data_IF_360905738927
#
_entry.id   IF_360905738927
#
_cell.length_a   1.000
_cell.length_b   1.000
_cell.length_c   1.000
_cell.angle_alpha   90.00
_cell.angle_beta   90.00
_cell.angle_gamma   90.00
#
_symmetry.space_group_name_H-M   'P 1'
#
loop_
_entity.id
_entity.type
_entity.pdbx_description
1 polymer ?
#
# COMPACT_ATOMS: atom_id res chain seq x y z
N UNK A 1 -23.59 -115.31 32.12
CA UNK A 1 -22.89 -115.17 30.27
C UNK A 1 -23.45 -113.77 29.64
N UNK A 2 -24.62 -113.47 30.05
CA UNK A 2 -25.47 -111.85 29.77
C UNK A 2 -24.98 -110.45 30.38
N UNK A 3 -24.76 -110.76 31.45
CA UNK A 3 -23.81 -109.42 32.37
C UNK A 3 -22.68 -109.40 31.78
N UNK A 4 -21.85 -110.12 31.31
CA UNK A 4 -20.35 -110.41 30.70
C UNK A 4 -20.60 -109.24 28.91
N UNK A 5 -21.63 -110.11 28.56
CA UNK A 5 -21.48 -109.66 27.06
C UNK A 5 -22.15 -107.68 27.55
N UNK A 6 -22.71 -107.71 28.22
CA UNK A 6 -23.21 -106.08 28.82
C UNK A 6 -22.58 -105.66 28.90
N UNK A 7 -21.69 -105.74 30.09
CA UNK A 7 -20.31 -104.91 30.05
C UNK A 7 -19.51 -105.03 29.34
N UNK A 8 -18.94 -105.92 28.24
CA UNK A 8 -18.19 -105.33 27.68
C UNK A 8 -18.93 -105.13 26.07
N UNK A 9 -20.18 -104.47 26.29
CA UNK A 9 -21.11 -103.82 25.43
C UNK A 9 -20.45 -101.85 25.89
N UNK A 10 -20.54 -102.15 26.88
CA UNK A 10 -20.61 -100.58 27.66
C UNK A 10 -18.93 -100.06 27.88
N UNK A 11 -18.03 -101.18 27.88
CA UNK A 11 -16.39 -101.09 28.01
C UNK A 11 -16.33 -100.76 26.15
N UNK A 12 -16.63 -101.22 25.47
CA UNK A 12 -16.29 -100.98 23.89
C UNK A 12 -16.90 -99.70 23.30
N UNK A 13 -18.16 -99.42 24.20
CA UNK A 13 -18.84 -98.02 23.95
C UNK A 13 -18.70 -97.11 24.31
N UNK A 14 -17.90 -97.11 25.52
CA UNK A 14 -16.87 -95.98 26.93
C UNK A 14 -15.77 -95.74 26.02
N UNK A 15 -14.68 -96.70 24.94
CA UNK A 15 -13.59 -96.67 24.38
C UNK A 15 -13.71 -96.05 23.12
N UNK A 16 -15.13 -96.04 22.49
CA UNK A 16 -15.73 -95.64 21.36
C UNK A 16 -15.92 -93.76 21.73
N UNK A 17 -16.11 -93.39 22.70
CA UNK A 17 -16.73 -92.31 23.04
C UNK A 17 -15.27 -91.37 23.52
N UNK A 18 -14.35 -92.24 23.97
CA UNK A 18 -12.85 -91.28 24.59
C UNK A 18 -12.18 -91.78 23.06
N UNK A 19 -12.20 -92.31 22.08
CA UNK A 19 -11.75 -92.17 21.00
C UNK A 19 -12.02 -90.97 20.21
N UNK A 20 -13.78 -91.11 20.04
CA UNK A 20 -14.13 -89.75 19.56
C UNK A 20 -13.69 -88.03 20.42
N UNK A 21 -14.06 -87.92 21.95
CA UNK A 21 -13.67 -86.76 22.44
C UNK A 21 -12.03 -86.64 22.48
N UNK A 22 -10.93 -87.39 21.96
CA UNK A 22 -9.59 -87.47 21.70
C UNK A 22 -9.94 -86.63 20.23
N UNK A 23 -10.38 -87.09 19.27
CA UNK A 23 -10.13 -86.43 18.04
C UNK A 23 -10.60 -85.32 17.99
N UNK A 24 -11.94 -85.21 18.67
CA UNK A 24 -12.61 -83.45 19.14
C UNK A 24 -11.80 -82.90 19.34
N UNK A 25 -10.71 -83.65 20.59
CA UNK A 25 -9.94 -82.30 21.22
C UNK A 25 -8.75 -81.79 20.37
N UNK A 26 -8.15 -82.73 19.52
CA UNK A 26 -6.93 -82.30 18.48
C UNK A 26 -7.16 -81.84 17.40
N UNK A 27 -8.91 -81.63 16.78
CA UNK A 27 -9.51 -81.09 16.16
C UNK A 27 -9.35 -79.20 16.66
N UNK A 28 -9.88 -79.10 17.65
CA UNK A 28 -9.84 -78.18 18.54
C UNK A 28 -8.59 -77.38 19.09
N UNK A 29 -7.75 -78.17 19.52
CA UNK A 29 -6.33 -78.09 19.36
C UNK A 29 -5.87 -77.49 18.42
N UNK A 30 -5.99 -77.96 17.06
CA UNK A 30 -5.80 -77.18 15.62
C UNK A 30 -6.34 -76.20 15.29
N UNK A 31 -7.95 -75.68 15.79
CA UNK A 31 -8.40 -74.84 15.70
C UNK A 31 -8.07 -73.30 16.56
N UNK A 32 -7.76 -73.67 17.68
CA UNK A 32 -7.40 -72.48 18.47
C UNK A 32 -5.89 -72.49 17.68
N UNK A 33 -5.31 -73.21 17.66
CA UNK A 33 -3.75 -72.83 16.96
C UNK A 33 -3.52 -71.97 15.81
N UNK A 34 -4.79 -72.34 14.90
CA UNK A 34 -4.77 -71.66 13.71
C UNK A 34 -5.17 -70.30 14.18
N UNK A 35 -6.07 -69.88 14.81
CA UNK A 35 -6.85 -68.96 15.40
C UNK A 35 -6.12 -67.97 16.33
N UNK A 36 -4.90 -68.86 17.23
CA UNK A 36 -3.77 -67.75 17.68
C UNK A 36 -2.92 -66.94 16.88
N UNK A 37 -2.40 -67.78 16.05
CA UNK A 37 -1.69 -67.80 14.91
C UNK A 37 -2.72 -66.12 14.06
N UNK A 38 -3.57 -66.69 13.28
CA UNK A 38 -4.07 -65.09 12.90
C UNK A 38 -4.28 -64.83 13.44
N UNK A 39 -4.63 -64.47 14.28
CA UNK A 39 -4.45 -63.24 15.71
C UNK A 39 -3.07 -62.66 15.53
N UNK A 40 -2.27 -63.56 15.98
CA UNK A 40 -0.66 -62.67 16.06
C UNK A 40 -0.81 -62.17 14.65
N UNK A 41 -0.75 -63.02 13.35
CA UNK A 41 -0.52 -61.71 12.39
C UNK A 41 -1.54 -60.52 12.16
N UNK A 42 -2.55 -60.53 12.44
CA UNK A 42 -3.37 -59.39 12.58
C UNK A 42 -2.91 -58.22 13.61
N UNK A 43 -2.16 -58.81 14.54
CA UNK A 43 -1.59 -57.76 15.69
C UNK A 43 -0.39 -57.24 15.27
N UNK A 44 0.39 -57.96 14.37
CA UNK A 44 1.81 -57.54 13.83
C UNK A 44 1.46 -56.35 12.63
N UNK A 45 0.40 -56.92 11.90
CA UNK A 45 -0.48 -56.13 10.74
C UNK A 45 -0.78 -54.93 11.46
N UNK A 46 -1.40 -54.70 12.25
CA UNK A 46 -2.28 -53.63 13.17
C UNK A 46 -1.17 -52.55 13.37
N UNK A 47 0.38 -53.02 14.47
CA UNK A 47 1.25 -52.56 14.98
C UNK A 47 2.18 -51.93 13.57
N UNK A 48 2.29 -52.68 12.33
CA UNK A 48 3.12 -51.87 11.20
C UNK A 48 2.36 -50.71 11.13
N UNK A 49 0.63 -50.88 10.96
CA UNK A 49 -0.03 -49.68 10.30
C UNK A 49 0.07 -48.71 11.42
N UNK A 50 -0.05 -48.82 12.70
CA UNK A 50 -0.13 -48.13 13.92
C UNK A 50 1.52 -47.24 13.50
N UNK A 51 2.27 -47.42 13.43
CA UNK A 51 4.00 -47.12 13.22
C UNK A 51 3.75 -46.54 12.14
N UNK A 52 3.33 -46.83 10.83
CA UNK A 52 3.06 -45.78 9.79
C UNK A 52 2.55 -44.55 9.67
N UNK A 53 1.22 -44.68 10.80
CA UNK A 53 0.58 -43.43 10.93
C UNK A 53 1.03 -42.64 12.10
N UNK A 54 1.74 -43.04 12.85
CA UNK A 54 2.78 -41.99 13.36
C UNK A 54 3.86 -41.39 12.71
N UNK A 55 4.70 -42.19 11.64
CA UNK A 55 5.46 -41.55 10.99
C UNK A 55 4.86 -40.61 9.99
N UNK A 56 3.58 -40.63 9.64
CA UNK A 56 2.83 -39.95 8.96
C UNK A 56 2.26 -38.80 9.78
N UNK A 57 1.90 -38.71 10.92
CA UNK A 57 1.51 -37.68 11.57
C UNK A 57 2.95 -37.18 12.26
N UNK A 58 3.72 -37.42 12.27
CA UNK A 58 5.36 -36.37 12.60
C UNK A 58 5.64 -36.25 11.46
N UNK A 59 5.52 -36.45 9.84
CA UNK A 59 5.79 -35.78 8.54
C UNK A 59 4.69 -34.46 8.83
N UNK A 60 3.81 -34.76 9.36
CA UNK A 60 2.56 -33.33 9.04
C UNK A 60 2.63 -32.66 9.88
N UNK A 61 3.36 -32.75 10.91
CA UNK A 61 3.53 -31.75 11.83
C UNK A 61 4.65 -31.16 11.44
N UNK A 62 5.28 -31.60 11.05
CA UNK A 62 6.87 -31.08 10.40
C UNK A 62 6.84 -30.18 9.50
N UNK A 63 5.98 -30.67 8.26
CA UNK A 63 5.29 -29.93 7.61
C UNK A 63 4.23 -28.24 7.93
N UNK A 64 3.72 -28.62 8.42
CA UNK A 64 2.67 -27.60 9.29
C UNK A 64 3.68 -26.66 10.42
N UNK A 65 5.07 -26.90 11.03
CA UNK A 65 5.66 -25.76 11.27
C UNK A 65 6.51 -25.40 10.29
N UNK A 66 6.66 -25.99 8.53
CA UNK A 66 7.23 -25.16 7.82
C UNK A 66 6.35 -24.07 7.46
N UNK A 67 5.16 -24.48 6.68
CA UNK A 67 4.24 -24.01 6.46
C UNK A 67 3.72 -22.39 7.36
N UNK A 68 4.34 -22.50 8.71
CA UNK A 68 3.75 -21.61 9.74
C UNK A 68 4.93 -20.29 9.42
N UNK A 69 6.49 -20.98 9.57
CA UNK A 69 7.36 -19.87 9.01
C UNK A 69 7.41 -19.65 8.36
N UNK A 70 7.08 -20.17 6.80
CA UNK A 70 6.77 -19.54 5.58
C UNK A 70 6.06 -18.63 5.26
N UNK A 71 4.60 -18.36 6.56
CA UNK A 71 3.72 -17.63 6.27
C UNK A 71 4.45 -16.39 6.92
N UNK A 72 4.97 -16.95 8.06
CA UNK A 72 5.32 -15.71 9.35
C UNK A 72 6.64 -15.16 8.74
N UNK A 73 7.41 -15.41 8.00
CA UNK A 73 8.26 -14.72 6.72
C UNK A 73 7.59 -13.76 5.64
N UNK A 74 6.59 -14.25 4.46
CA UNK A 74 6.06 -13.65 3.73
C UNK A 74 4.72 -12.04 4.64
N UNK A 75 4.94 -12.48 5.83
CA UNK A 75 3.43 -11.46 6.35
C UNK A 75 4.66 -10.46 6.67
N UNK A 76 5.42 -10.82 6.99
CA UNK A 76 7.25 -9.94 7.68
C UNK A 76 7.83 -9.21 6.57
N UNK A 77 7.82 -9.64 5.50
CA UNK A 77 8.45 -9.31 4.20
C UNK A 77 7.27 -8.31 3.43
N UNK A 78 6.06 -8.56 3.51
CA UNK A 78 5.06 -7.61 3.30
C UNK A 78 4.93 -6.27 4.31
N UNK A 79 5.00 -6.73 5.63
CA UNK A 79 4.77 -5.40 6.12
C UNK A 79 6.02 -4.29 6.37
N UNK A 80 7.73 -4.99 5.99
CA UNK A 80 8.47 -4.53 5.47
C UNK A 80 8.70 -3.36 4.07
N UNK A 81 7.76 -4.33 2.93
CA UNK A 81 7.76 -3.43 1.69
C UNK A 81 6.27 -2.83 2.18
N UNK A 82 5.33 -2.80 2.71
CA UNK A 82 4.25 -1.67 2.92
C UNK A 82 5.05 -0.42 3.76
N UNK A 83 5.43 -0.54 4.62
CA UNK A 83 6.64 0.71 5.66
C UNK A 83 7.75 1.20 4.87
N UNK A 84 8.27 0.64 3.66
CA UNK A 84 8.95 1.05 2.83
C UNK A 84 8.81 1.52 1.85
N UNK A 85 7.12 1.53 1.37
CA UNK A 85 6.44 2.27 -0.06
C UNK A 85 5.84 3.48 0.83
N UNK A 86 5.23 3.25 2.24
CA UNK A 86 4.70 4.60 2.94
C UNK A 86 5.46 5.36 3.41
N UNK A 87 7.08 5.29 3.64
CA UNK A 87 8.04 6.22 4.21
C UNK A 87 8.83 6.31 2.63
N UNK A 88 8.74 6.24 1.54
CA UNK A 88 8.23 6.75 0.00
C UNK A 88 7.80 7.38 -0.12
N UNK A 89 6.51 7.01 -0.10
CA UNK A 89 5.44 8.15 -0.82
C UNK A 89 5.34 9.58 0.32
N UNK A 90 5.46 9.17 2.06
CA UNK A 90 5.69 10.05 2.44
C UNK A 90 6.62 10.93 1.84
N UNK A 91 8.10 10.83 1.83
CA UNK A 91 9.03 12.01 1.05
C UNK A 91 8.36 12.54 -0.08
N UNK A 92 7.85 11.62 -0.76
CA UNK A 92 7.56 12.43 -2.64
C UNK A 92 6.82 13.54 -2.18
N UNK A 93 5.36 13.41 -1.05
CA UNK A 93 4.38 14.16 -0.66
C UNK A 93 5.28 15.58 -0.01
N UNK A 94 6.08 15.15 0.85
CA UNK A 94 6.96 16.57 1.68
C UNK A 94 7.67 17.24 0.40
N UNK A 95 8.08 16.05 -0.83
CA UNK A 95 8.99 17.04 -1.61
C UNK A 95 8.14 17.84 -2.26
N UNK A 96 6.80 17.31 -2.87
CA UNK A 96 5.69 18.03 -3.91
C UNK A 96 5.41 19.45 -2.86
N UNK A 97 4.67 19.35 -1.51
CA UNK A 97 4.54 20.27 -0.55
C UNK A 97 5.67 21.75 -0.58
N UNK A 98 6.99 21.35 -0.76
CA UNK A 98 8.31 21.88 -0.40
C UNK A 98 8.78 22.86 -1.73
N UNK A 99 8.40 21.95 -2.69
CA UNK A 99 8.34 22.36 -4.16
C UNK A 99 7.76 23.81 -4.38
N UNK A 100 6.16 23.49 -3.77
CA UNK A 100 4.92 24.58 -4.61
C UNK A 100 5.10 25.45 -3.24
N UNK A 101 5.36 25.27 -1.65
CA UNK A 101 5.47 26.23 -1.28
C UNK A 101 6.71 27.34 -1.54
N UNK A 102 7.77 26.99 -2.17
CA UNK A 102 8.30 27.58 -2.94
C UNK A 102 8.40 28.43 -3.91
N UNK A 103 7.43 27.76 -5.16
CA UNK A 103 6.86 27.98 -6.21
C UNK A 103 6.04 29.36 -5.85
N UNK A 104 5.33 29.18 -5.06
CA UNK A 104 4.44 30.05 -4.56
C UNK A 104 5.06 31.02 -3.92
N UNK A 105 5.91 30.94 -3.24
CA UNK A 105 6.72 32.25 -2.32
C UNK A 105 7.44 33.16 -3.74
N UNK A 106 8.09 31.93 -4.49
CA UNK A 106 8.63 32.98 -5.59
C UNK A 106 7.46 34.00 -6.48
N UNK A 107 6.27 33.57 -6.84
CA UNK A 107 5.55 33.84 -7.25
C UNK A 107 4.81 35.16 -6.74
N UNK A 108 4.53 35.11 -5.33
CA UNK A 108 4.53 36.52 -5.05
C UNK A 108 5.38 37.14 -4.63
N UNK A 109 6.47 37.12 -4.59
CA UNK A 109 7.59 37.98 -4.49
C UNK A 109 7.48 38.44 -5.80
N UNK A 110 7.13 37.55 -7.10
CA UNK A 110 7.65 38.52 -8.27
C UNK A 110 6.22 39.09 -8.74
N UNK A 111 4.94 38.89 -8.03
CA UNK A 111 3.68 39.80 -8.28
C UNK A 111 3.96 41.17 -7.55
N UNK A 112 4.59 41.04 -6.64
CA UNK A 112 5.15 42.20 -5.36
C UNK A 112 6.09 43.24 -6.47
N UNK A 113 6.78 42.75 -6.94
CA UNK A 113 8.30 43.49 -7.94
C UNK A 113 7.23 43.71 -9.11
N UNK A 114 6.49 43.25 -9.57
CA UNK A 114 5.83 43.46 -11.03
C UNK A 114 4.61 44.70 -11.22
N UNK A 115 4.19 44.50 -9.90
CA UNK A 115 3.24 45.73 -9.40
C UNK A 115 3.68 47.01 -8.72
N UNK A 116 4.84 46.81 -8.41
CA UNK A 116 5.66 48.17 -8.28
C UNK A 116 6.44 48.49 -9.76
N UNK A 117 7.00 47.52 -10.47
CA UNK A 117 7.15 47.93 -12.05
C UNK A 117 6.19 49.02 -12.54
N UNK A 118 5.14 48.37 -12.37
CA UNK A 118 4.09 48.91 -13.37
C UNK A 118 3.43 50.60 -12.86
N UNK A 119 3.62 50.39 -11.29
CA UNK A 119 2.84 51.53 -10.61
C UNK A 119 4.14 52.25 -10.81
N UNK A 120 5.73 52.47 -10.77
CA UNK A 120 6.51 53.18 -11.60
C UNK A 120 6.30 53.23 -13.26
N UNK A 121 6.34 52.43 -13.66
CA UNK A 121 6.02 53.31 -15.28
C UNK A 121 4.74 53.83 -15.74
N UNK A 122 3.58 53.66 -14.94
CA UNK A 122 2.76 54.67 -14.91
C UNK A 122 2.81 55.64 -14.48
N UNK A 123 3.49 55.99 -13.60
CA UNK A 123 3.67 57.20 -13.05
C UNK A 123 4.65 57.90 -13.75
N UNK A 124 6.02 57.32 -14.53
CA UNK A 124 6.93 57.63 -15.36
C UNK A 124 6.49 58.54 -16.50
N UNK A 125 5.60 57.32 -17.33
CA UNK A 125 4.74 57.85 -18.68
C UNK A 125 3.87 58.75 -18.76
N UNK A 126 3.28 59.44 -17.40
CA UNK A 126 2.59 60.53 -17.15
C UNK A 126 3.58 61.65 -17.40
N UNK A 127 4.70 61.77 -16.47
CA UNK A 127 5.55 62.64 -15.89
C UNK A 127 5.98 63.09 -17.28
N UNK A 128 6.36 61.67 -18.67
CA UNK A 128 7.13 61.97 -19.82
C UNK A 128 6.58 62.39 -20.72
N UNK A 129 4.67 62.34 -20.84
CA UNK A 129 3.98 63.02 -21.70
C UNK A 129 4.13 64.41 -21.53
N UNK A 130 4.20 64.84 -20.23
CA UNK A 130 4.20 66.32 -19.88
C UNK A 130 5.40 66.73 -20.37
N UNK A 131 6.28 66.17 -20.25
CA UNK A 131 8.22 66.96 -20.73
C UNK A 131 8.07 66.55 -22.24
N UNK A 132 8.07 65.31 -23.16
CA UNK A 132 7.66 65.63 -24.17
C UNK A 132 6.73 66.84 -25.37
N UNK A 133 5.80 67.19 -24.47
CA UNK A 133 4.75 68.40 -24.84
C UNK A 133 5.70 69.65 -24.73
N UNK A 134 6.27 69.54 -23.77
CA UNK A 134 6.84 71.21 -23.31
C UNK A 134 8.18 71.31 -24.29
N UNK A 135 8.76 70.31 -23.88
CA UNK A 135 10.20 70.51 -25.23
C UNK A 135 10.03 70.34 -26.54
N UNK A 136 8.56 69.74 -27.15
CA UNK A 136 7.95 70.22 -28.26
C UNK A 136 7.70 71.72 -28.49
N UNK A 137 6.99 72.65 -27.66
CA UNK A 137 6.50 73.99 -27.56
C UNK A 137 7.49 74.62 -27.25
N UNK A 138 8.96 74.26 -26.62
CA UNK A 138 10.19 74.96 -26.72
C UNK A 138 10.97 74.53 -28.05
N UNK A 139 10.49 73.80 -29.16
CA UNK A 139 11.21 74.09 -30.24
C UNK A 139 12.68 72.43 -30.24
N UNK A 140 12.34 72.50 -29.46
CA UNK A 140 13.46 71.37 -28.69
C UNK A 140 13.27 69.60 -29.12
N UNK A 141 13.27 69.75 -30.78
CA UNK A 141 13.25 68.32 -31.56
C UNK A 141 13.78 67.32 -31.03
N UNK A 142 15.33 67.35 -30.45
CA UNK A 142 15.81 66.14 -30.47
C UNK A 142 15.81 65.48 -29.22
N UNK A 143 15.45 66.56 -27.92
CA UNK A 143 14.92 65.73 -26.66
C UNK A 143 13.67 65.47 -26.50
N UNK A 144 12.73 66.19 -27.28
CA UNK A 144 11.55 65.32 -27.31
C UNK A 144 11.58 64.30 -28.08
N UNK A 145 12.53 63.84 -29.19
CA UNK A 145 12.57 62.31 -30.03
C UNK A 145 12.84 61.50 -28.96
N UNK A 146 14.19 62.26 -27.68
CA UNK A 146 14.79 61.09 -26.52
C UNK A 146 13.61 60.58 -25.48
N UNK A 147 12.88 61.33 -25.33
CA UNK A 147 11.88 61.59 -24.41
C UNK A 147 10.80 60.44 -25.10
N UNK A 148 10.64 60.53 -25.77
CA UNK A 148 9.60 59.85 -26.93
C UNK A 148 10.06 58.45 -27.24
N UNK A 149 11.47 58.49 -27.00
CA UNK A 149 11.41 56.94 -27.46
C UNK A 149 11.76 56.40 -25.97
N UNK A 150 12.46 56.95 -24.91
CA UNK A 150 11.86 56.72 -22.93
C UNK A 150 10.54 56.18 -22.62
N UNK A 151 9.36 56.97 -23.37
CA UNK A 151 8.40 56.45 -23.15
C UNK A 151 8.01 55.77 -23.81
N UNK A 152 8.01 55.11 -25.18
CA UNK A 152 7.73 53.91 -25.91
C UNK A 152 8.71 52.51 -25.15
N UNK A 153 9.58 53.04 -24.12
CA UNK A 153 10.08 51.98 -23.65
C UNK A 153 9.83 51.41 -22.13
N UNK A 154 8.74 52.77 -21.81
CA UNK A 154 8.19 52.23 -20.85
C UNK A 154 6.88 51.78 -21.03
N UNK A 155 6.25 51.99 -21.73
CA UNK A 155 5.35 51.34 -22.25
C UNK A 155 5.14 49.84 -22.58
N UNK A 156 6.59 48.99 -23.26
CA UNK A 156 6.87 47.97 -23.44
C UNK A 156 7.48 47.47 -21.93
N UNK A 157 7.63 48.18 -20.93
CA UNK A 157 8.01 47.60 -19.90
C UNK A 157 6.72 47.43 -18.65
N UNK A 158 6.00 48.35 -19.11
CA UNK A 158 4.62 48.24 -18.44
C UNK A 158 3.63 46.76 -19.18
N UNK A 159 3.64 46.73 -20.33
CA UNK A 159 2.93 45.83 -21.36
C UNK A 159 3.73 44.11 -20.76
N UNK A 160 4.94 44.29 -20.64
CA UNK A 160 5.51 42.99 -19.92
C UNK A 160 5.21 42.50 -19.14
N UNK A 161 5.24 43.50 -18.22
CA UNK A 161 4.32 43.37 -16.72
C UNK A 161 2.89 43.09 -16.50
N UNK A 162 2.10 43.80 -17.15
CA UNK A 162 1.06 43.30 -17.25
C UNK A 162 0.34 41.64 -17.76
N UNK A 163 1.36 41.33 -18.83
CA UNK A 163 1.55 40.20 -19.22
C UNK A 163 2.01 39.21 -18.15
N UNK A 164 3.15 39.32 -17.61
CA UNK A 164 3.51 38.71 -16.51
C UNK A 164 2.59 38.35 -15.99
N UNK A 165 2.12 39.54 -15.09
CA UNK A 165 1.00 39.46 -13.52
C UNK A 165 -0.23 38.22 -13.99
N UNK A 166 -0.47 38.57 -15.79
CA UNK A 166 -1.62 37.52 -16.39
C UNK A 166 -1.08 36.05 -15.84
N UNK A 167 0.25 35.61 -16.53
CA UNK A 167 0.43 34.79 -16.45
C UNK A 167 0.82 33.99 -15.16
N UNK A 168 1.19 35.29 -14.54
CA UNK A 168 0.76 34.60 -12.45
C UNK A 168 -0.63 34.20 -12.42
N UNK A 169 -1.29 34.72 -12.58
CA UNK A 169 -2.78 34.91 -12.57
C UNK A 169 -3.02 33.53 -12.96
N UNK A 170 -2.98 32.67 -14.02
CA UNK A 170 -3.61 31.96 -14.91
C UNK A 170 -2.98 30.50 -13.99
N UNK A 171 -1.19 30.22 -13.47
CA UNK A 171 -0.67 29.47 -13.02
C UNK A 171 -1.25 29.18 -11.64
N UNK A 172 -1.39 30.10 -10.95
CA UNK A 172 -2.44 30.43 -9.50
C UNK A 172 -3.33 29.25 -9.38
N UNK A 173 -4.42 30.19 -10.62
CA UNK A 173 -5.91 29.64 -11.06
C UNK A 173 -5.80 27.68 -11.38
N UNK A 174 -4.78 27.39 -11.85
CA UNK A 174 -4.12 26.10 -12.17
C UNK A 174 -4.08 25.04 -11.03
N UNK A 175 -3.27 25.73 -10.04
CA UNK A 175 -2.61 25.36 -8.73
C UNK A 175 -3.91 25.18 -8.17
N UNK A 176 -4.85 26.14 -8.14
CA UNK A 176 -5.90 25.97 -7.39
C UNK A 176 -6.94 25.03 -7.16
N UNK A 177 -6.98 24.81 -8.90
CA UNK A 177 -7.84 23.21 -9.32
C UNK A 177 -7.16 22.32 -8.69
N UNK A 178 -6.24 22.00 -9.06
CA UNK A 178 -5.31 20.70 -8.45
C UNK A 178 -5.29 20.64 -7.45
N UNK A 179 -5.17 21.44 -6.42
CA UNK A 179 -5.55 21.79 -5.22
C UNK A 179 -6.98 21.28 -4.37
N UNK A 180 -7.78 21.58 -4.98
CA UNK A 180 -8.97 21.29 -4.75
C UNK A 180 -9.67 19.70 -5.28
N UNK A 181 -8.93 18.95 -6.42
CA UNK A 181 -9.26 18.02 -6.73
C UNK A 181 -8.38 17.37 -5.59
N UNK A 182 -7.10 17.75 -5.14
CA UNK A 182 -6.29 16.59 -4.33
C UNK A 182 -7.05 16.60 -2.62
N UNK A 183 -7.78 17.60 -2.46
CA UNK A 183 -8.46 17.71 -1.27
C UNK A 183 -9.54 17.03 -1.31
N UNK A 184 -10.64 16.45 -2.15
CA UNK A 184 -11.77 16.02 -2.48
C UNK A 184 -11.23 14.83 -2.60
N UNK A 185 -9.91 14.11 -3.22
CA UNK A 185 -9.83 12.83 -3.18
C UNK A 185 -9.04 12.26 -1.30
N UNK A 186 -8.08 13.19 -0.85
CA UNK A 186 -7.78 12.49 0.52
C UNK A 186 -8.85 12.71 1.55
N UNK A 187 -10.01 13.16 1.42
CA UNK A 187 -10.91 13.21 2.58
C UNK A 187 -11.95 11.82 2.30
N UNK A 188 -12.06 10.63 1.17
CA UNK A 188 -12.35 9.57 1.41
C UNK A 188 -11.15 8.48 1.01
N UNK A 189 -10.54 8.23 1.53
CA UNK A 189 -10.01 6.72 1.47
C UNK A 189 -8.68 7.11 2.25
N UNK A 190 -8.41 8.18 3.03
CA UNK A 190 -7.25 8.00 3.97
C UNK A 190 -7.29 8.10 5.58
N UNK A 191 -6.64 6.81 5.63
CA UNK A 191 -6.63 7.04 7.27
C UNK A 191 -6.13 7.89 8.29
N UNK A 192 -6.35 8.35 9.19
CA UNK A 192 -6.48 9.77 10.71
C UNK A 192 -4.91 10.13 10.42
N UNK A 193 -3.85 9.38 10.72
CA UNK A 193 -2.72 9.80 10.46
C UNK A 193 -2.03 10.31 9.46
N UNK A 194 -2.51 9.48 8.50
CA UNK A 194 -2.22 10.40 6.84
C UNK A 194 -2.98 11.58 6.42
N UNK A 195 -4.28 11.81 7.19
CA UNK A 195 -4.98 13.18 6.70
C UNK A 195 -4.07 14.18 7.83
N UNK A 196 -3.60 13.62 8.76
CA UNK A 196 -2.63 14.64 9.36
C UNK A 196 -1.46 15.25 9.28
N UNK A 197 -1.16 14.14 8.01
CA UNK A 197 0.52 14.63 7.39
C UNK A 197 0.46 15.32 5.96
N UNK A 198 -0.95 15.06 5.30
CA UNK A 198 -1.30 16.07 4.66
C UNK A 198 -1.91 17.38 4.56
N UNK A 199 -3.16 17.10 5.46
CA UNK A 199 -3.72 18.83 5.74
C UNK A 199 -3.00 19.99 6.35
N UNK A 200 -1.72 19.45 7.18
CA UNK A 200 -1.18 20.64 7.46
C UNK A 200 -0.55 21.24 6.42
N UNK A 201 0.66 20.69 5.82
CA UNK A 201 1.13 21.28 4.28
C UNK A 201 0.29 22.36 3.59
N UNK A 202 -1.20 21.26 3.20
CA UNK A 202 -1.96 21.65 2.00
C UNK A 202 -2.83 22.96 2.43
N UNK A 203 -2.70 23.01 3.62
CA UNK A 203 -3.37 24.41 4.33
C UNK A 203 -2.22 25.61 4.05
N UNK A 204 -1.21 25.18 4.44
CA UNK A 204 -0.12 26.26 4.51
C UNK A 204 -0.26 26.68 2.74
N UNK A 205 -0.20 26.11 1.75
CA UNK A 205 -0.24 25.97 0.56
C UNK A 205 -1.29 26.94 -0.32
N UNK A 206 -2.69 26.30 0.61
CA UNK A 206 -3.73 27.08 0.22
C UNK A 206 -3.70 28.20 0.85
N UNK A 207 -3.22 28.71 2.00
CA UNK A 207 -2.89 29.84 2.97
C UNK A 207 -2.16 30.79 1.83
N UNK A 208 -1.38 30.22 1.28
CA UNK A 208 -0.37 30.88 -0.04
C UNK A 208 -0.69 31.58 -1.56
N UNK A 209 -1.55 30.49 -1.35
CA UNK A 209 -2.55 30.60 -2.73
C UNK A 209 -3.94 32.01 -2.66
N UNK A 210 -4.59 32.10 -1.40
CA UNK A 210 -5.10 32.75 -1.36
C UNK A 210 -4.16 34.08 -0.60
N UNK A 211 -3.61 34.44 -0.14
CA UNK A 211 -2.53 35.35 -0.38
C UNK A 211 -2.24 35.73 -1.99
N UNK A 212 -2.11 34.98 -2.39
CA UNK A 212 -1.44 35.48 -4.03
C UNK A 212 -3.07 35.72 -4.93
N UNK A 213 -3.83 35.21 -4.29
CA UNK A 213 -5.48 35.93 -5.48
C UNK A 213 -5.66 37.56 -4.43
N UNK A 214 -5.22 37.36 -3.02
CA UNK A 214 -5.35 38.70 -2.58
C UNK A 214 -4.66 39.71 -3.56
N UNK A 215 -3.36 39.92 -3.69
CA UNK A 215 -2.77 40.02 -4.38
C UNK A 215 -2.78 40.39 -6.10
N UNK A 216 -3.66 39.59 -6.53
CA UNK A 216 -4.11 39.82 -8.00
C UNK A 216 -5.07 40.30 -8.38
N UNK A 217 -6.23 40.57 -7.20
CA UNK A 217 -7.52 41.22 -7.14
C UNK A 217 -7.45 42.99 -7.15
#
# INVERSE_FOLDING_TARGET
>A
EEQLDRVRGEILAAEQQQAEALREREVLGRVVGQKAASLEDTMQALSVQMQDYENEEDALEEAARFFRAAAGMVASDKERQMTSSRARMQRVLRDHHSFLGLHLGRQLAQLRLLRRLASFCEGELGAAEERTLSMSRLGMSQMASEEGARRAHLKDKLTEAVERTRAIRSDVGDMRSQMSELELSTDRDADEETREWVRAPARRIWDLIQTLESELA
#
